data_IF_015254554467
#
_entry.id   IF_015254554467
#
_cell.length_a   1.000
_cell.length_b   1.000
_cell.length_c   1.000
_cell.angle_alpha   90.00
_cell.angle_beta   90.00
_cell.angle_gamma   90.00
#
_symmetry.space_group_name_H-M   'P 1'
#
loop_
_entity.id
_entity.type
_entity.pdbx_description
1 polymer ?
#
# COMPACT_ATOMS: atom_id res chain seq x y z
N UNK A 1 -7.45 -22.92 17.44
CA UNK A 1 -8.72 -22.04 17.03
C UNK A 1 -8.52 -20.10 17.27
N UNK A 2 -7.17 -20.11 18.23
CA UNK A 2 -6.56 -18.58 17.24
C UNK A 2 -6.18 -18.12 16.32
N UNK A 3 -5.26 -18.98 15.48
CA UNK A 3 -4.77 -18.91 14.54
C UNK A 3 -5.77 -18.68 13.25
N UNK A 4 -7.23 -19.33 13.22
CA UNK A 4 -8.31 -19.26 12.37
C UNK A 4 -9.01 -17.84 12.76
N UNK A 5 -8.77 -17.23 13.82
CA UNK A 5 -9.34 -16.15 14.35
C UNK A 5 -8.49 -14.97 13.89
N UNK A 6 -7.47 -15.02 14.03
CA UNK A 6 -6.35 -14.37 13.38
C UNK A 6 -5.96 -13.89 11.80
N UNK A 7 -6.30 -15.79 11.07
CA UNK A 7 -6.57 -15.39 9.86
C UNK A 7 -8.05 -14.60 9.01
N UNK A 8 -8.92 -15.09 9.84
CA UNK A 8 -10.11 -14.19 9.45
C UNK A 8 -10.31 -13.10 9.97
N UNK A 9 -9.57 -12.46 10.98
CA UNK A 9 -9.18 -10.50 11.17
C UNK A 9 -8.50 -9.82 10.09
N UNK A 10 -7.33 -10.43 9.72
CA UNK A 10 -6.17 -10.31 8.80
C UNK A 10 -6.91 -9.85 7.21
N UNK A 11 -7.95 -11.47 7.02
CA UNK A 11 -8.06 -10.93 5.71
C UNK A 11 -9.55 -10.24 5.79
N UNK A 12 -10.31 -9.85 6.92
CA UNK A 12 -10.92 -8.69 7.17
C UNK A 12 -10.60 -7.32 6.44
N UNK A 13 -9.12 -7.23 7.53
CA UNK A 13 -8.13 -5.87 6.99
C UNK A 13 -7.93 -6.02 5.56
N UNK A 14 -7.47 -6.72 5.19
CA UNK A 14 -7.15 -6.87 3.56
C UNK A 14 -8.18 -6.83 2.29
N UNK A 15 -9.56 -7.29 3.30
CA UNK A 15 -10.41 -7.45 2.36
C UNK A 15 -11.73 -6.63 1.79
N UNK A 16 -11.61 -5.40 2.78
CA UNK A 16 -12.23 -4.47 3.03
C UNK A 16 -11.74 -3.22 2.44
N UNK A 17 -10.41 -2.91 2.56
CA UNK A 17 -9.99 -1.68 2.48
C UNK A 17 -8.53 -1.48 1.45
N UNK A 18 -8.73 -0.25 0.45
CA UNK A 18 -7.25 0.01 -0.52
C UNK A 18 -6.25 0.39 0.50
N UNK A 19 -6.88 0.93 2.15
CA UNK A 19 -5.95 1.77 3.21
C UNK A 19 -4.54 0.71 3.07
N UNK A 20 -4.37 -0.66 3.72
CA UNK A 20 -3.17 -0.89 3.78
C UNK A 20 -1.95 -0.54 2.79
N UNK A 21 -2.06 -0.84 1.52
CA UNK A 21 -1.71 -0.41 0.21
C UNK A 21 -0.75 1.00 0.41
N UNK A 22 -1.72 2.07 1.14
CA UNK A 22 -1.46 3.14 1.26
C UNK A 22 -0.17 3.49 2.23
N UNK A 23 -0.06 2.48 2.84
CA UNK A 23 0.32 2.78 4.06
C UNK A 23 2.23 2.74 3.82
N UNK A 24 2.06 1.62 2.94
CA UNK A 24 3.59 0.95 1.72
C UNK A 24 3.83 2.21 1.28
N UNK A 25 3.46 3.36 0.87
CA UNK A 25 3.63 4.49 0.17
C UNK A 25 4.14 5.66 0.87
N UNK A 26 3.42 5.31 2.17
CA UNK A 26 4.10 6.32 3.28
C UNK A 26 5.25 5.98 4.10
N UNK A 27 5.39 4.68 3.92
CA UNK A 27 6.75 3.77 4.47
C UNK A 27 7.98 4.48 3.12
N UNK A 28 7.33 4.02 1.94
CA UNK A 28 8.28 4.43 0.89
C UNK A 28 8.86 5.60 1.27
N UNK A 29 8.00 6.71 1.16
CA UNK A 29 8.35 8.36 1.46
C UNK A 29 8.66 8.25 2.71
N UNK A 30 8.31 7.28 3.97
CA UNK A 30 9.90 7.85 4.94
C UNK A 30 10.68 7.46 5.28
N UNK A 31 11.06 6.19 3.92
CA UNK A 31 12.38 5.60 3.71
C UNK A 31 13.18 6.40 3.27
N UNK A 32 12.50 7.12 2.07
CA UNK A 32 13.47 8.57 1.11
C UNK A 32 14.02 9.23 2.25
N UNK A 33 13.00 9.99 3.18
CA UNK A 33 13.39 11.04 4.13
C UNK A 33 14.17 10.19 4.93
N UNK A 34 14.24 8.98 5.50
CA UNK A 34 15.56 8.35 6.32
C UNK A 34 16.87 8.36 5.55
N UNK A 35 17.05 7.94 4.06
CA UNK A 35 17.91 7.96 3.34
C UNK A 35 18.98 9.41 3.41
N UNK A 36 18.17 10.20 3.42
CA UNK A 36 18.76 11.66 3.36
C UNK A 36 19.21 12.07 4.32
N UNK A 37 18.82 11.60 5.80
CA UNK A 37 19.52 11.41 7.32
C UNK A 37 20.77 10.89 6.83
N UNK A 38 20.86 9.68 6.40
CA UNK A 38 21.78 9.12 5.92
C UNK A 38 22.87 9.29 5.38
N UNK A 39 22.58 9.78 4.30
CA UNK A 39 23.36 10.78 3.29
C UNK A 39 24.10 11.66 3.67
N UNK A 40 23.70 12.40 5.11
CA UNK A 40 24.50 13.69 5.83
C UNK A 40 25.39 12.83 6.10
N UNK A 41 25.03 11.89 7.26
CA UNK A 41 25.64 10.90 8.10
C UNK A 41 26.87 10.19 7.22
N UNK A 42 27.10 9.96 6.11
CA UNK A 42 27.90 9.63 4.69
C UNK A 42 28.95 10.46 4.80
N UNK A 43 28.44 11.64 4.58
CA UNK A 43 29.02 12.83 4.12
C UNK A 43 30.19 13.28 5.16
N UNK A 44 29.67 13.32 6.66
CA UNK A 44 30.27 13.91 7.64
C UNK A 44 31.43 12.95 8.15
N UNK A 45 31.26 11.84 7.70
CA UNK A 45 32.14 9.92 7.93
C UNK A 45 33.04 10.41 6.65
N UNK A 46 32.96 10.81 5.47
CA UNK A 46 34.02 10.84 4.46
C UNK A 46 34.73 12.07 4.99
N UNK A 47 34.55 13.20 5.35
CA UNK A 47 34.98 14.08 5.46
C UNK A 47 36.15 13.80 6.81
N UNK A 48 35.46 12.85 7.83
CA UNK A 48 36.43 13.00 8.83
C UNK A 48 37.33 11.51 8.55
N UNK A 49 37.51 10.98 7.55
CA UNK A 49 38.92 10.37 6.94
C UNK A 49 38.78 8.86 7.58
N UNK A 50 37.50 8.71 8.60
CA UNK A 50 37.18 7.26 8.86
C UNK A 50 36.85 6.46 7.94
N UNK A 51 36.12 6.67 7.15
CA UNK A 51 35.82 5.59 6.24
C UNK A 51 36.42 5.05 5.07
N UNK A 52 36.43 3.86 5.13
CA UNK A 52 37.29 2.90 4.28
C UNK A 52 36.82 3.12 2.75
N UNK A 53 37.74 3.35 1.47
CA UNK A 53 37.03 4.00 0.41
C UNK A 53 36.53 3.00 -0.59
N UNK A 54 35.53 3.76 -1.13
CA UNK A 54 34.55 2.95 -1.71
C UNK A 54 32.90 2.92 -0.57
N UNK A 55 33.48 2.57 0.68
CA UNK A 55 32.23 2.23 1.58
C UNK A 55 31.02 3.70 1.50
N UNK A 56 31.50 4.70 1.22
CA UNK A 56 30.56 5.76 1.64
C UNK A 56 29.90 6.00 0.24
N UNK A 57 30.18 5.67 -1.19
CA UNK A 57 29.25 5.63 -1.92
C UNK A 57 28.25 4.24 -2.48
N UNK A 58 28.61 3.56 -1.86
CA UNK A 58 28.07 2.06 -2.03
C UNK A 58 27.39 2.08 -1.01
N UNK A 59 27.37 2.75 0.52
CA UNK A 59 26.33 2.78 1.13
C UNK A 59 25.15 4.09 0.88
N UNK A 60 25.44 5.11 0.22
CA UNK A 60 24.50 6.33 -0.19
C UNK A 60 23.78 5.52 -0.92
N UNK A 61 24.46 5.14 -2.48
CA UNK A 61 23.89 4.46 -3.82
C UNK A 61 22.59 3.22 -2.98
N UNK A 62 22.89 2.39 -2.17
CA UNK A 62 21.88 1.20 -1.62
C UNK A 62 21.01 1.95 -0.74
N UNK A 63 21.03 2.95 -0.07
CA UNK A 63 20.26 3.33 0.55
C UNK A 63 19.29 4.64 -0.01
N UNK A 64 19.74 5.20 -1.37
CA UNK A 64 18.84 5.97 -2.00
C UNK A 64 18.30 4.79 -3.26
N UNK A 65 18.51 4.33 -3.97
CA UNK A 65 17.97 3.12 -4.83
C UNK A 65 16.82 2.49 -3.97
N UNK A 66 17.28 2.21 -2.55
CA UNK A 66 15.75 0.75 -2.02
C UNK A 66 15.07 1.91 -1.64
N UNK A 67 15.12 3.16 -1.17
CA UNK A 67 14.26 4.48 -0.67
C UNK A 67 13.58 4.15 -2.63
N UNK A 68 13.91 4.21 -3.29
CA UNK A 68 12.97 4.67 -4.75
C UNK A 68 12.53 3.34 -5.19
N UNK A 69 13.02 2.30 -5.23
CA UNK A 69 12.37 1.00 -5.48
C UNK A 69 11.13 0.80 -4.44
N UNK A 70 11.14 0.97 -2.64
CA UNK A 70 9.90 1.00 -1.91
C UNK A 70 9.03 1.93 -2.09
N UNK A 71 9.25 3.43 -2.92
CA UNK A 71 8.40 4.06 -2.75
C UNK A 71 8.14 3.96 -4.69
N UNK A 72 8.23 3.13 -5.36
CA UNK A 72 7.75 3.08 -6.31
C UNK A 72 7.08 2.29 -6.39
N UNK A 73 7.18 0.52 -5.89
CA UNK A 73 6.38 -0.37 -5.53
C UNK A 73 5.19 0.22 -4.83
N UNK A 74 5.16 0.80 -3.65
CA UNK A 74 3.82 1.73 -3.11
C UNK A 74 3.21 2.40 -3.93
N UNK A 75 3.77 2.83 -5.44
CA UNK A 75 2.55 3.54 -6.46
C UNK A 75 2.10 2.66 -6.88
N UNK A 76 2.73 0.93 -7.29
CA UNK A 76 2.62 0.44 -8.55
C UNK A 76 1.69 -0.48 -7.66
N UNK A 77 1.55 -0.35 -5.96
CA UNK A 77 0.76 -1.41 -5.27
C UNK A 77 -0.69 -0.56 -5.48
N UNK A 78 -0.75 0.66 -5.54
CA UNK A 78 -1.78 1.71 -5.34
C UNK A 78 -2.74 1.12 -6.51
N UNK A 79 -2.04 1.23 -7.75
CA UNK A 79 -2.59 0.95 -9.30
C UNK A 79 -3.44 -0.31 -8.76
N UNK A 80 -2.35 -1.15 -8.88
CA UNK A 80 -3.60 -2.78 -8.49
C UNK A 80 -4.21 -3.00 -7.39
N UNK A 81 -4.35 -2.31 -6.51
CA UNK A 81 -5.43 -2.10 -5.10
C UNK A 81 -6.49 -1.30 -6.00
N UNK A 82 -6.97 -0.12 -7.03
CA UNK A 82 -7.74 0.27 -7.96
C UNK A 82 -8.49 -0.94 -8.93
N UNK A 83 -7.30 -1.47 -9.52
CA UNK A 83 -7.43 -2.60 -10.41
C UNK A 83 -8.49 -3.94 -9.55
N UNK A 84 -8.34 -4.19 -8.96
CA UNK A 84 -8.69 -4.94 -7.56
C UNK A 84 -10.19 -4.76 -7.29
N UNK A 85 -10.26 -3.55 -6.77
CA UNK A 85 -11.19 -2.71 -6.86
C UNK A 85 -12.35 -3.05 -7.65
N UNK A 86 -12.08 -2.35 -8.58
CA UNK A 86 -12.78 -2.44 -10.62
C UNK A 86 -13.23 -4.05 -10.55
N UNK A 87 -11.80 -4.54 -10.40
CA UNK A 87 -12.53 -6.49 -10.81
C UNK A 87 -13.50 -6.52 -10.32
N UNK A 88 -13.50 -6.06 -8.87
CA UNK A 88 -14.24 -6.88 -7.95
C UNK A 88 -15.66 -6.17 -8.00
N UNK A 89 -16.33 -5.21 -8.94
CA UNK A 89 -17.68 -4.85 -9.10
C UNK A 89 -18.76 -5.14 -8.47
N UNK A 90 -18.99 -4.52 -6.75
CA UNK A 90 -19.50 -5.11 -5.83
C UNK A 90 -20.62 -3.90 -6.31
N UNK A 91 -21.95 -4.55 -6.81
CA UNK A 91 -22.74 -4.10 -7.06
C UNK A 91 -23.16 -2.66 -5.51
N UNK A 92 -23.24 -2.06 -5.91
CA UNK A 92 -23.44 -0.45 -4.68
C UNK A 92 -24.71 -0.84 -3.74
N UNK A 93 -25.23 -1.60 -4.13
CA UNK A 93 -27.17 -1.42 -4.28
C UNK A 93 -27.44 -2.89 -3.82
N UNK A 94 -27.65 -3.72 -2.64
CA UNK A 94 -28.96 -4.92 -2.47
C UNK A 94 -29.68 -4.03 -2.98
N UNK A 95 -30.43 -4.96 -3.85
CA UNK A 95 -32.40 -4.26 -3.65
C UNK A 95 -32.98 -5.11 -3.28
N UNK A 96 -33.24 -4.46 -2.33
CA UNK A 96 -33.99 -4.96 -0.60
C UNK A 96 -35.60 -4.97 -0.93
N UNK A 97 -35.99 -4.63 -2.01
CA UNK A 97 -37.21 -5.01 -2.25
C UNK A 97 -37.49 -4.45 -3.91
N UNK A 98 -38.21 -5.82 -4.59
CA UNK A 98 -38.91 -5.55 -5.34
C UNK A 98 -40.25 -5.37 -5.41
N UNK A 99 -41.00 -4.17 -5.44
CA UNK A 99 -42.50 -3.99 -5.26
C UNK A 99 -43.54 -4.70 -6.52
N UNK A 100 -43.54 -5.69 -6.39
CA UNK A 100 -44.47 -7.08 -7.11
C UNK A 100 -45.50 -5.62 -7.32
N UNK A 101 -46.22 -4.80 -8.17
CA UNK A 101 -47.52 -4.34 -9.00
C UNK A 101 -48.04 -5.23 -8.90
N UNK A 102 -48.92 -5.44 -8.28
CA UNK A 102 -49.98 -6.35 -8.35
C UNK A 102 -51.31 -5.51 -9.19
N UNK A 103 -51.04 -5.96 -10.75
CA UNK A 103 -52.12 -5.42 -11.42
C UNK A 103 -53.25 -5.76 -11.12
N UNK A 104 -54.31 -5.31 -10.40
CA UNK A 104 -55.87 -6.02 -10.46
C UNK A 104 -56.17 -5.44 -12.02
N UNK A 105 -56.15 -6.15 -12.92
CA UNK A 105 -56.89 -6.04 -14.14
C UNK A 105 -57.54 -7.07 -13.92
N UNK A 106 -58.46 -7.43 -13.17
CA UNK A 106 -59.63 -8.54 -12.94
C UNK A 106 -60.88 -7.86 -12.34
N UNK A 107 -61.64 -6.91 -12.77
CA UNK A 107 -63.31 -6.62 -13.09
C UNK A 107 -63.51 -5.78 -13.86
N UNK A 108 -64.20 -5.83 -14.97
CA UNK A 108 -65.08 -5.31 -15.84
C UNK A 108 -65.58 -6.13 -17.28
#
# INVERSE_FOLDING_TARGET
TVRKMLILAMDGITSFTTRPISWIIAMGFLSLLISVGMAVYVLVSYVEHRSVPGWASLMLSLWFIGSMLLFSLGVVGQYIGKIYMEVKARPRYHIAKQLKHHDRSTEY
#
